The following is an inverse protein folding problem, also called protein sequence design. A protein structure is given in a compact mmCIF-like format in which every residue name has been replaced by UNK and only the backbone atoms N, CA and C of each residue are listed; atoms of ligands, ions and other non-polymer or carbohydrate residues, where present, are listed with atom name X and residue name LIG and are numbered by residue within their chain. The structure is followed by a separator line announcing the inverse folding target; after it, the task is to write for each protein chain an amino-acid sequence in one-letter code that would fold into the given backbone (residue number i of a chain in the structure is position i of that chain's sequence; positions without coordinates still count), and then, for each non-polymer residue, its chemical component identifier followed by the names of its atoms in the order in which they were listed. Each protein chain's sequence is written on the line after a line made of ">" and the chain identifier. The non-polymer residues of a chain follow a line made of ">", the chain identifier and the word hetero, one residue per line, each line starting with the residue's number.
data_IF_556521200131
#
_entry.id   IF_556521200131
#
_cell.length_a   1.000
_cell.length_b   1.000
_cell.length_c   1.000
_cell.angle_alpha   90.00
_cell.angle_beta   90.00
_cell.angle_gamma   90.00
#
_symmetry.space_group_name_H-M   'P 1'
#
loop_
_entity.id
_entity.type
_entity.pdbx_description
1 polymer ?
#
# COMPACT_ATOMS: atom_id res chain seq x y z
N UNK A 1 12.31 -0.07 -1.97
CA UNK A 1 10.79 -0.38 -1.04
C UNK A 1 9.60 0.53 -1.93
N UNK A 2 9.89 1.64 -1.96
CA UNK A 2 8.73 2.62 -2.82
C UNK A 2 8.07 1.69 -3.76
N UNK A 3 8.93 1.34 -5.08
CA UNK A 3 8.86 0.26 -6.18
C UNK A 3 7.67 -0.99 -5.62
N UNK A 4 8.63 -1.58 -5.14
CA UNK A 4 7.94 -2.83 -4.47
C UNK A 4 6.59 -2.56 -3.61
N UNK A 5 6.32 -1.55 -3.28
CA UNK A 5 4.87 -0.73 -2.83
C UNK A 5 4.25 -0.37 -3.62
N UNK A 6 4.96 -0.30 -4.96
CA UNK A 6 3.86 -0.04 -6.13
C UNK A 6 2.98 -0.90 -6.85
N UNK A 7 4.49 -1.78 -7.09
CA UNK A 7 4.36 -3.32 -7.60
C UNK A 7 3.25 -4.13 -7.16
N UNK A 8 3.22 -4.10 -5.38
CA UNK A 8 1.80 -4.81 -4.77
C UNK A 8 0.32 -3.56 -5.31
N UNK A 9 0.87 -2.85 -5.28
CA UNK A 9 -0.80 -1.83 -5.44
C UNK A 9 -1.05 -2.24 -6.75
N UNK A 10 -0.33 -2.43 -7.86
CA UNK A 10 -0.72 -2.47 -9.34
C UNK A 10 -1.54 -4.17 -9.66
N UNK A 11 -0.57 -5.00 -8.47
CA UNK A 11 -0.89 -6.38 -8.55
C UNK A 11 -2.50 -6.52 -7.85
N UNK A 12 -2.38 -5.19 -6.43
CA UNK A 12 -3.91 -5.05 -6.20
C UNK A 12 -4.48 -4.86 -6.67
N UNK A 13 -4.81 -3.66 -7.56
CA UNK A 13 -5.81 -2.72 -8.75
C UNK A 13 -6.20 -4.12 -9.95
N UNK A 14 -5.39 -4.83 -10.20
CA UNK A 14 -5.46 -5.22 -11.65
C UNK A 14 -6.19 -7.08 -11.09
N UNK A 15 -6.02 -7.60 -9.97
CA UNK A 15 -6.72 -8.74 -9.18
C UNK A 15 -8.43 -7.80 -9.20
N UNK A 16 -8.44 -6.71 -8.24
CA UNK A 16 -9.76 -6.30 -8.32
C UNK A 16 -10.37 -5.79 -9.71
N UNK A 17 -9.47 -5.44 -10.68
CA UNK A 17 -10.33 -4.86 -11.93
C UNK A 17 -10.96 -6.28 -12.56
N UNK A 18 -10.03 -7.67 -12.27
CA UNK A 18 -10.31 -8.72 -13.01
C UNK A 18 -11.69 -9.52 -12.00
N UNK A 19 -11.83 -9.15 -10.93
CA UNK A 19 -12.70 -10.07 -10.17
C UNK A 19 -14.40 -9.45 -10.68
N UNK A 20 -13.91 -7.63 -11.24
CA UNK A 20 -14.97 -6.75 -11.62
C UNK A 20 -15.70 -6.89 -12.78
N UNK A 21 -14.82 -7.42 -14.15
CA UNK A 21 -14.60 -7.86 -14.98
C UNK A 21 -15.73 -9.28 -15.18
N UNK A 22 -15.20 -10.11 -14.28
CA UNK A 22 -15.88 -11.31 -13.97
C UNK A 22 -17.60 -11.34 -13.78
N UNK A 23 -17.55 -10.51 -12.45
CA UNK A 23 -18.92 -10.15 -11.89
C UNK A 23 -20.12 -9.56 -12.92
N UNK A 24 -19.31 -8.49 -13.94
CA UNK A 24 -20.05 -8.18 -14.78
C UNK A 24 -20.69 -8.90 -15.62
N UNK A 25 -19.62 -9.60 -16.00
CA UNK A 25 -20.13 -10.65 -17.43
C UNK A 25 -21.20 -11.90 -16.74
N UNK A 26 -20.86 -11.82 -15.39
CA UNK A 26 -21.80 -13.08 -14.74
C UNK A 26 -23.80 -12.11 -14.51
N UNK A 27 -23.67 -10.93 -15.01
CA UNK A 27 -24.67 -10.09 -14.58
C UNK A 27 -24.87 -9.36 -13.28
N UNK A 28 -24.28 -9.22 -12.51
CA UNK A 28 -23.87 -8.85 -11.45
C UNK A 28 -23.82 -7.06 -11.26
N UNK A 29 -24.24 -6.31 -10.71
CA UNK A 29 -24.25 -5.03 -11.04
C UNK A 29 -24.05 -4.49 -9.70
N UNK A 30 -23.90 -4.72 -8.91
CA UNK A 30 -23.42 -4.49 -7.06
C UNK A 30 -21.82 -3.83 -6.77
N UNK A 31 -21.11 -3.40 -7.61
CA UNK A 31 -20.02 -2.95 -8.14
C UNK A 31 -19.94 -1.98 -7.72
N UNK A 32 -20.50 -1.28 -8.25
CA UNK A 32 -20.71 0.91 -8.46
C UNK A 32 -20.80 1.36 -7.10
N UNK A 33 -21.36 0.82 -6.02
CA UNK A 33 -21.48 1.73 -5.12
C UNK A 33 -20.12 1.28 -4.57
N UNK A 34 -19.31 -0.08 -4.26
CA UNK A 34 -17.94 -0.18 -4.00
C UNK A 34 -17.13 0.46 -4.75
N UNK A 35 -17.00 1.08 -6.09
CA UNK A 35 -16.16 1.55 -6.42
C UNK A 35 -16.24 3.21 -6.17
N UNK A 36 -18.05 3.61 -6.20
CA UNK A 36 -17.66 5.00 -5.32
C UNK A 36 -16.80 4.82 -3.98
N UNK A 37 -17.51 4.31 -3.10
CA UNK A 37 -16.75 4.40 -2.02
C UNK A 37 -14.68 4.22 -1.67
N UNK A 38 -14.88 3.04 -2.79
CA UNK A 38 -13.11 2.72 -3.22
C UNK A 38 -12.79 4.66 -3.60
N UNK A 39 -13.23 5.09 -4.44
CA UNK A 39 -12.87 6.23 -5.02
C UNK A 39 -12.62 7.69 -4.29
N UNK A 40 -13.44 7.76 -3.36
CA UNK A 40 -13.29 8.46 -2.23
C UNK A 40 -12.14 8.17 -1.53
N UNK A 41 -12.23 7.14 -1.03
CA UNK A 41 -10.41 6.93 -1.00
C UNK A 41 -9.11 7.39 -1.25
N UNK A 42 -9.35 6.84 -2.41
CA UNK A 42 -8.21 6.74 -3.74
C UNK A 42 -8.04 8.34 -3.86
N UNK A 43 -8.89 9.69 -3.92
CA UNK A 43 -8.70 10.73 -3.84
C UNK A 43 -8.17 10.95 -2.54
N UNK A 44 -8.62 10.97 -1.62
CA UNK A 44 -8.16 11.60 -0.09
C UNK A 44 -6.91 10.98 -0.06
N UNK A 45 -6.52 9.80 -0.42
CA UNK A 45 -5.15 9.31 -0.52
C UNK A 45 -3.81 10.12 -1.18
N UNK A 46 -4.08 10.53 -1.83
CA UNK A 46 -3.84 11.67 -2.69
C UNK A 46 -3.49 13.01 -1.95
N UNK A 47 -5.04 13.18 -1.68
CA UNK A 47 -4.81 14.69 -1.38
C UNK A 47 -5.54 15.71 -2.25
N UNK A 48 -5.99 15.10 -3.59
CA UNK A 48 -6.77 15.63 -4.77
C UNK A 48 -7.78 15.96 -4.04
N UNK A 49 -9.23 15.94 -3.53
CA UNK A 49 -9.91 16.06 -2.48
C UNK A 49 -10.59 15.67 -1.82
N UNK A 50 -11.41 15.76 -0.98
CA UNK A 50 -12.24 15.21 0.65
C UNK A 50 -13.77 14.81 -0.43
N UNK A 51 -14.02 14.12 -0.87
CA UNK A 51 -15.39 13.34 -1.58
C UNK A 51 -16.38 13.28 -0.62
N UNK A 52 -17.87 13.95 -1.31
CA UNK A 52 -18.51 13.41 -0.26
C UNK A 52 -19.64 12.66 -1.34
N UNK A 53 -20.73 11.94 -1.28
CA UNK A 53 -21.58 10.59 -2.14
C UNK A 53 -22.51 11.52 -2.21
N UNK A 54 -22.51 12.13 -3.92
CA UNK A 54 -23.72 13.13 -3.75
C UNK A 54 -25.42 12.18 -3.76
N UNK A 55 -25.29 10.35 -3.64
CA UNK A 55 -26.98 9.87 -3.60
C UNK A 55 -26.96 9.59 -2.42
N UNK A 56 -26.39 10.36 -1.13
CA UNK A 56 -26.48 9.99 -0.22
C UNK A 56 -27.35 11.59 0.21
N UNK A 57 -27.08 12.43 -0.61
CA UNK A 57 -27.97 13.61 -0.18
C UNK A 57 -29.21 14.02 -1.16
N UNK A 58 -29.27 13.68 -2.67
CA UNK A 58 -30.25 13.12 -3.13
C UNK A 58 -30.00 11.96 -4.13
N UNK A 59 -30.88 10.70 -3.89
CA UNK A 59 -31.29 9.84 -4.93
C UNK A 59 -31.31 10.70 -6.35
N UNK A 60 -30.28 9.63 -6.89
CA UNK A 60 -29.91 10.05 -8.19
C UNK A 60 -29.43 11.10 -8.60
N UNK A 61 -28.54 11.61 -8.18
CA UNK A 61 -28.13 13.50 -8.60
C UNK A 61 -27.03 12.53 -10.28
N UNK A 62 -27.87 13.71 -11.02
CA UNK A 62 -27.56 13.68 -12.33
C UNK A 62 -25.94 13.60 -12.43
N UNK A 63 -25.59 12.54 -13.50
CA UNK A 63 -24.23 13.19 -14.02
C UNK A 63 -23.13 12.82 -13.12
N UNK A 64 -23.15 12.82 -12.36
CA UNK A 64 -21.73 12.50 -11.18
C UNK A 64 -22.12 11.31 -9.91
N UNK A 65 -21.26 10.99 -9.02
CA UNK A 65 -21.58 10.16 -8.10
C UNK A 65 -21.16 10.53 -6.72
N UNK A 66 -19.99 11.83 -6.93
CA UNK A 66 -19.21 12.02 -6.05
C UNK A 66 -18.60 13.40 -6.21
N UNK A 67 -18.87 14.30 -5.13
CA UNK A 67 -18.46 16.12 -5.12
C UNK A 67 -17.73 16.41 -4.01
N UNK A 68 -16.80 17.33 -4.21
CA UNK A 68 -16.12 18.32 -3.14
C UNK A 68 -16.33 19.63 -3.38
N UNK A 69 -17.67 20.15 -2.69
CA UNK A 69 -17.96 21.37 -2.73
C UNK A 69 -16.93 22.71 -2.17
N UNK A 70 -15.77 22.12 -1.35
CA UNK A 70 -15.08 23.59 -1.43
C UNK A 70 -13.74 23.24 -2.12
N UNK A 71 -13.69 22.13 -2.41
CA UNK A 71 -12.13 22.48 -3.79
C UNK A 71 -13.34 22.60 -5.48
N UNK A 72 -14.71 22.31 -5.34
CA UNK A 72 -15.10 22.14 -6.84
C UNK A 72 -14.96 21.61 -7.70
N UNK A 73 -14.75 20.06 -7.15
CA UNK A 73 -14.42 18.82 -7.64
C UNK A 73 -15.59 18.12 -7.95
N UNK A 74 -16.20 17.62 -9.02
CA UNK A 74 -17.31 16.58 -9.64
C UNK A 74 -16.46 15.49 -9.66
N UNK A 75 -16.83 14.06 -9.15
CA UNK A 75 -16.37 12.67 -9.93
C UNK A 75 -17.65 12.00 -10.64
N UNK A 76 -17.42 11.50 -11.41
CA UNK A 76 -18.23 10.05 -12.20
C UNK A 76 -17.40 9.06 -11.85
N UNK A 77 -17.70 8.22 -11.37
CA UNK A 77 -17.35 6.57 -11.15
C UNK A 77 -18.01 5.67 -12.64
N UNK A 78 -17.38 4.85 -12.87
CA UNK A 78 -17.72 3.97 -13.20
C UNK A 78 -16.88 2.92 -13.71
N UNK A 79 -16.97 1.87 -13.89
CA UNK A 79 -16.35 0.43 -14.15
C UNK A 79 -15.76 0.29 -15.67
N UNK A 80 -16.60 0.88 -16.50
CA UNK A 80 -16.33 1.24 -17.42
C UNK A 80 -16.28 2.22 -18.10
N UNK A 81 -15.56 3.57 -19.01
CA UNK A 81 -15.76 5.11 -19.33
C UNK A 81 -15.56 4.64 -20.90
N UNK A 82 -16.83 4.31 -21.39
CA UNK A 82 -16.49 4.27 -23.35
C UNK A 82 -17.04 5.73 -23.35
N UNK A 83 -16.79 5.94 -24.75
CA UNK A 83 -17.05 7.31 -25.45
C UNK A 83 -18.03 7.62 -25.32
N UNK A 84 -19.38 7.07 -25.18
CA UNK A 84 -20.77 6.73 -25.34
C UNK A 84 -20.71 7.34 -24.28
N UNK A 85 -20.29 6.78 -22.67
CA UNK A 85 -20.75 7.33 -21.39
C UNK A 85 -19.76 8.77 -20.81
N UNK A 86 -18.98 8.80 -21.73
CA UNK A 86 -17.81 10.29 -21.47
C UNK A 86 -18.78 11.19 -22.23
N UNK A 87 -19.17 11.47 -23.22
CA UNK A 87 -20.21 11.82 -23.95
C UNK A 87 -21.04 12.58 -23.23
N UNK A 88 -22.09 11.29 -22.76
CA UNK A 88 -23.38 11.43 -21.92
C UNK A 88 -23.27 11.79 -20.78
N UNK A 89 -21.74 11.53 -19.98
CA UNK A 89 -21.45 12.75 -18.77
C UNK A 89 -21.37 13.79 -18.76
N UNK A 90 -20.84 14.34 -19.78
CA UNK A 90 -20.21 15.35 -20.13
C UNK A 90 -21.68 16.45 -20.84
N UNK A 91 -22.28 15.78 -21.37
CA UNK A 91 -23.36 16.99 -21.98
C UNK A 91 -24.30 16.87 -20.70
N UNK A 92 -25.08 16.10 -19.68
CA UNK A 92 -25.11 16.02 -18.95
C UNK A 92 -24.85 16.75 -17.73
N UNK A 93 -23.32 17.06 -17.92
CA UNK A 93 -22.62 17.98 -16.30
C UNK A 93 -23.19 19.52 -17.09
N UNK A 94 -23.07 19.57 -18.19
CA UNK A 94 -23.58 21.14 -19.09
C UNK A 94 -24.94 21.47 -19.44
N UNK A 95 -25.63 20.36 -19.53
CA UNK A 95 -27.10 20.74 -18.86
C UNK A 95 -27.76 21.41 -17.95
N UNK A 96 -28.40 22.77 -18.73
CA UNK A 96 -28.91 23.64 -17.88
C UNK A 96 -30.34 22.85 -17.13
N UNK A 97 -30.45 23.02 -15.88
CA UNK A 97 -31.94 22.72 -15.32
C UNK A 97 -32.99 24.24 -15.74
N UNK A 98 -33.67 23.56 -14.76
CA UNK A 98 -35.15 25.04 -15.18
C UNK A 98 -34.75 26.27 -14.46
N UNK A 99 -34.03 26.03 -13.83
CA UNK A 99 -33.24 27.31 -13.07
C UNK A 99 -32.39 28.36 -13.86
N UNK A 100 -31.95 27.34 -15.07
CA UNK A 100 -30.74 27.78 -15.99
C UNK A 100 -29.56 28.06 -15.57
N UNK A 101 -28.89 26.73 -14.75
CA UNK A 101 -27.88 26.37 -13.57
C UNK A 101 -27.37 25.35 -14.20
N UNK A 102 -25.92 24.73 -14.85
CA UNK A 102 -25.93 23.79 -15.49
C UNK A 102 -24.50 23.15 -13.83
N UNK A 103 -24.61 22.07 -14.21
CA UNK A 103 -23.42 21.71 -12.60
C UNK A 103 -21.98 21.86 -12.99
N UNK A 104 -21.52 22.20 -14.21
CA UNK A 104 -20.51 23.14 -14.27
C UNK A 104 -20.40 24.62 -14.18
N UNK A 105 -21.16 25.06 -13.46
CA UNK A 105 -21.37 26.52 -13.01
C UNK A 105 -20.70 26.18 -11.31
N UNK A 106 -20.95 25.03 -10.99
CA UNK A 106 -20.79 24.63 -9.56
C UNK A 106 -19.50 24.28 -9.37
N UNK A 107 -18.80 23.20 -10.49
CA UNK A 107 -17.65 22.45 -10.26
C UNK A 107 -16.81 23.20 -11.10
N UNK A 108 -15.74 23.19 -10.88
CA UNK A 108 -14.44 23.83 -12.17
C UNK A 108 -14.14 22.52 -12.76
N UNK A 109 -13.65 21.56 -12.03
CA UNK A 109 -13.48 20.20 -12.51
C UNK A 109 -13.86 19.33 -12.19
N UNK A 110 -14.42 18.23 -13.58
CA UNK A 110 -14.97 16.68 -13.62
C UNK A 110 -14.15 15.75 -13.87
N UNK A 111 -13.85 15.14 -12.96
CA UNK A 111 -12.95 13.59 -13.45
C UNK A 111 -14.28 12.55 -13.29
N UNK A 112 -13.75 12.24 -14.55
CA UNK A 112 -15.07 10.57 -15.32
C UNK A 112 -13.89 9.63 -15.33
N UNK A 113 -14.02 8.66 -13.92
CA UNK A 113 -13.14 7.69 -13.59
C UNK A 113 -13.61 6.37 -14.27
N UNK A 114 -12.67 5.85 -15.01
CA UNK A 114 -12.99 4.38 -15.53
C UNK A 114 -12.24 3.33 -14.39
N UNK A 115 -12.56 2.74 -13.93
CA UNK A 115 -11.95 1.74 -12.90
C UNK A 115 -11.33 0.59 -13.62
N UNK A 116 -11.68 0.08 -14.26
CA UNK A 116 -11.10 -0.95 -15.17
C UNK A 116 -10.74 -0.58 -16.94
N UNK A 117 -11.57 -0.17 -17.17
CA UNK A 117 -11.38 0.87 -18.58
C UNK A 117 -11.37 2.05 -19.08
N UNK A 118 -10.64 2.80 -19.55
CA UNK A 118 -11.20 4.34 -19.80
C UNK A 118 -10.70 4.51 -21.13
N UNK A 119 -11.46 4.80 -22.34
CA UNK A 119 -10.92 5.46 -23.94
C UNK A 119 -10.48 6.49 -24.05
N UNK A 120 -9.66 6.55 -24.46
CA UNK A 120 -9.00 8.05 -24.81
C UNK A 120 -9.86 8.78 -25.53
N UNK A 121 -10.60 9.69 -25.26
CA UNK A 121 -11.85 10.51 -26.18
C UNK A 121 -11.15 12.19 -26.00
N UNK A 122 -11.55 12.79 -26.77
CA UNK A 122 -11.42 14.20 -26.48
C UNK A 122 -12.21 14.82 -25.87
N UNK A 123 -11.83 15.44 -24.54
CA UNK A 123 -12.79 16.09 -23.51
C UNK A 123 -12.31 17.25 -23.52
N UNK A 124 -13.36 18.71 -22.81
CA UNK A 124 -13.25 19.90 -22.82
C UNK A 124 -11.91 19.69 -21.72
N UNK A 125 -11.54 21.40 -21.58
CA UNK A 125 -10.43 21.61 -20.61
C UNK A 125 -10.46 21.41 -19.03
N UNK A 126 -12.42 21.44 -18.49
CA UNK A 126 -12.24 21.38 -17.14
C UNK A 126 -12.92 20.12 -16.79
N UNK A 127 -12.65 19.23 -18.43
CA UNK A 127 -12.70 17.53 -17.92
C UNK A 127 -11.32 16.91 -18.04
N UNK A 128 -11.20 15.71 -16.88
CA UNK A 128 -10.29 14.67 -17.14
C UNK A 128 -10.91 13.36 -16.96
N UNK A 129 -10.51 12.90 -17.85
CA UNK A 129 -10.67 11.00 -18.07
C UNK A 129 -9.69 10.31 -17.47
N UNK A 130 -10.24 9.60 -16.47
CA UNK A 130 -8.91 8.86 -15.43
C UNK A 130 -9.23 7.59 -15.23
N UNK A 131 -8.18 7.09 -14.82
CA UNK A 131 -8.17 5.52 -14.49
C UNK A 131 -7.14 5.02 -13.56
N UNK A 132 -6.93 3.76 -12.73
CA UNK A 132 -5.69 3.75 -11.86
C UNK A 132 -4.54 3.83 -12.05
N UNK A 133 -3.96 4.07 -13.25
CA UNK A 133 -2.65 4.15 -13.33
C UNK A 133 -2.07 5.41 -13.68
N UNK A 134 -3.32 6.75 -13.61
CA UNK A 134 -3.25 8.11 -13.30
C UNK A 134 -2.60 8.02 -11.77
N UNK A 135 -3.65 7.47 -10.82
CA UNK A 135 -3.22 7.75 -9.54
C UNK A 135 -1.76 6.84 -8.86
N UNK A 136 -1.32 5.98 -9.61
CA UNK A 136 -0.04 5.25 -9.75
C UNK A 136 1.03 6.32 -10.08
N UNK A 137 0.72 7.20 -11.21
CA UNK A 137 1.76 8.21 -11.62
C UNK A 137 1.84 8.83 -10.88
N UNK A 138 0.44 9.31 -10.21
CA UNK A 138 1.09 10.84 -9.04
C UNK A 138 1.75 10.31 -7.97
N UNK A 139 1.16 8.81 -7.43
CA UNK A 139 2.04 8.71 -6.41
C UNK A 139 3.76 7.99 -6.62
N UNK A 140 3.71 7.61 -7.94
CA UNK A 140 5.45 7.91 -8.46
C UNK A 140 5.87 8.76 -8.19
N UNK A 141 5.24 9.87 -8.84
CA UNK A 141 6.15 11.47 -8.67
C UNK A 141 6.02 11.96 -7.49
N UNK A 142 5.03 11.68 -6.29
CA UNK A 142 5.65 12.19 -4.82
C UNK A 142 6.13 11.31 -4.42
N UNK A 143 6.67 9.71 -4.65
CA UNK A 143 7.37 9.14 -3.68
C UNK A 143 7.23 9.28 -2.54
N UNK A 144 6.03 9.23 -1.73
CA UNK A 144 5.52 9.36 -0.50
C UNK A 144 4.81 8.02 0.09
N UNK A 145 5.31 7.45 0.92
CA UNK A 145 5.28 5.47 1.22
C UNK A 145 4.04 5.98 2.07
N UNK A 146 3.75 6.89 2.88
CA UNK A 146 2.31 7.03 3.96
C UNK A 146 1.04 6.83 2.92
N UNK A 147 1.35 8.13 1.54
CA UNK A 147 0.37 8.04 0.47
C UNK A 147 -0.03 6.61 -0.22
N UNK A 148 1.07 5.94 -0.27
CA UNK A 148 0.42 4.73 -1.21
C UNK A 148 0.49 3.70 -0.08
N UNK A 149 0.75 3.54 0.68
CA UNK A 149 0.35 2.62 1.85
C UNK A 149 -1.09 2.77 2.47
N UNK A 150 -1.61 4.18 2.17
CA UNK A 150 -3.45 5.08 2.32
C UNK A 150 -4.24 4.24 1.33
N UNK A 151 -3.43 4.47 0.20
CA UNK A 151 -4.00 3.89 -1.48
C UNK A 151 -3.92 2.08 -1.10
N UNK A 152 -3.07 1.39 -0.50
CA UNK A 152 -3.05 0.10 -0.46
C UNK A 152 -4.13 -0.38 0.65
N UNK A 153 -4.38 -0.17 1.58
CA UNK A 153 -4.97 -0.05 2.91
C UNK A 153 -7.07 0.55 2.28
N UNK A 154 -6.88 1.33 1.15
CA UNK A 154 -8.05 1.85 0.94
C UNK A 154 -8.56 0.46 -0.52
N UNK A 155 -7.75 0.10 -0.63
CA UNK A 155 -8.15 -0.69 -2.30
C UNK A 155 -8.04 -2.33 -1.23
N UNK A 156 -7.52 -2.37 -0.42
CA UNK A 156 -7.61 -4.06 0.46
C UNK A 156 -8.66 -3.84 1.43
N UNK A 157 -9.49 -2.80 2.15
CA UNK A 157 -10.63 -2.25 2.56
C UNK A 157 -11.90 -3.10 1.75
N UNK A 158 -11.81 -2.89 0.75
CA UNK A 158 -12.90 -3.58 -0.75
C UNK A 158 -12.85 -4.78 -1.03
N UNK A 159 -11.73 -5.56 -0.38
CA UNK A 159 -11.04 -7.18 -0.78
C UNK A 159 -11.44 -7.74 0.24
N UNK A 160 -12.38 -8.93 0.03
CA UNK A 160 -12.61 -9.78 1.53
C UNK A 160 -12.36 -11.27 0.30
N UNK A 161 -10.87 -11.77 0.12
CA UNK A 161 -10.72 -12.83 -0.26
C UNK A 161 -9.40 -13.37 0.87
N UNK A 162 -10.32 -14.26 1.65
CA UNK A 162 -8.90 -14.92 2.68
C UNK A 162 -8.15 -16.39 1.85
N UNK A 163 -8.23 -16.44 0.36
CA UNK A 163 -7.49 -17.44 0.25
C UNK A 163 -6.56 -16.96 -1.46
N UNK A 164 -6.44 -16.00 -1.30
CA UNK A 164 -5.64 -15.55 -2.92
C UNK A 164 -4.77 -14.13 -2.17
N UNK A 165 -3.54 -14.58 -1.82
CA UNK A 165 -2.57 -13.24 -1.53
C UNK A 165 -2.25 -12.57 -2.55
N UNK A 166 -2.33 -11.58 -3.06
CA UNK A 166 -2.62 -11.17 -4.20
C UNK A 166 -0.78 -10.42 -4.52
N UNK A 167 -0.23 -10.86 -3.69
CA UNK A 167 1.17 -10.44 -3.72
C UNK A 167 2.21 -10.95 -4.79
N UNK A 168 3.51 -11.11 -4.56
CA UNK A 168 4.40 -12.08 -5.11
C UNK A 168 5.23 -12.14 -3.78
N UNK A 169 5.76 -13.72 -4.00
CA UNK A 169 6.85 -13.72 -2.94
C UNK A 169 8.55 -12.87 -2.83
N UNK A 170 7.98 -12.64 -4.36
CA UNK A 170 10.20 -11.96 -4.15
C UNK A 170 9.79 -10.36 -4.32
N UNK A 171 8.42 -9.80 -4.26
CA UNK A 171 8.22 -7.94 -3.56
C UNK A 171 7.91 -8.00 -2.40
N UNK A 172 7.38 -9.11 -1.77
CA UNK A 172 6.96 -9.50 -0.16
C UNK A 172 8.37 -9.69 0.15
N UNK A 173 9.51 -10.70 -0.13
CA UNK A 173 11.03 -10.73 0.37
C UNK A 173 11.28 -8.92 0.32
N UNK A 174 11.57 -8.91 -0.76
CA UNK A 174 12.06 -7.24 -0.75
C UNK A 174 12.01 -6.43 -0.19
N UNK A 175 10.13 -6.39 0.52
CA UNK A 175 10.01 -5.25 1.72
C UNK A 175 10.93 -5.68 2.91
N UNK A 176 10.39 -7.06 2.80
CA UNK A 176 11.18 -7.79 4.61
C UNK A 176 12.86 -7.16 4.66
N UNK A 177 13.40 -7.55 3.60
CA UNK A 177 14.92 -7.46 3.27
C UNK A 177 15.35 -5.76 3.69
N UNK A 178 14.14 -4.86 2.90
CA UNK A 178 15.01 -3.45 3.01
C UNK A 178 13.67 -3.02 4.69
N UNK A 179 13.59 -4.05 5.35
CA UNK A 179 13.00 -3.41 6.63
C UNK A 179 14.05 -4.04 7.42
N UNK A 180 14.75 -5.17 7.33
CA UNK A 180 15.98 -5.81 8.07
C UNK A 180 17.18 -4.64 7.73
N UNK A 181 17.22 -4.25 6.40
CA UNK A 181 18.37 -3.38 6.04
C UNK A 181 18.25 -2.17 7.21
N UNK A 182 16.99 -1.39 7.59
CA UNK A 182 17.21 -0.49 9.03
C UNK A 182 17.44 -0.79 10.23
N UNK A 183 18.55 0.01 10.27
CA UNK A 183 19.03 0.45 11.47
C UNK A 183 19.89 -0.92 12.29
N UNK A 184 18.47 -1.44 12.65
CA UNK A 184 18.44 -2.47 13.72
C UNK A 184 18.83 -3.65 13.97
N UNK A 185 19.40 -4.07 12.64
CA UNK A 185 20.30 -5.17 12.27
C UNK A 185 22.16 -4.44 11.48
N UNK A 186 22.16 -3.55 11.58
CA UNK A 186 22.96 -2.41 10.88
C UNK A 186 24.21 -2.27 11.64
N UNK A 187 23.49 -2.12 13.14
CA UNK A 187 24.48 -1.63 13.85
C UNK A 187 25.30 -2.62 14.57
N UNK A 188 26.19 -2.91 14.92
CA UNK A 188 27.28 -3.79 16.01
C UNK A 188 26.74 -2.69 18.02
N UNK A 189 26.70 -3.44 18.67
CA UNK A 189 26.80 -3.21 19.74
C UNK A 189 27.41 -2.25 20.52
N UNK A 190 28.61 -2.16 20.04
CA UNK A 190 29.43 -1.16 20.22
C UNK A 190 29.26 0.29 19.73
N UNK A 191 28.37 0.54 18.28
CA UNK A 191 27.83 1.70 17.88
C UNK A 191 26.31 1.42 17.89
N UNK A 192 25.67 0.94 18.81
CA UNK A 192 24.58 0.82 19.13
C UNK A 192 23.96 1.86 20.03
N UNK A 193 23.02 2.89 19.68
CA UNK A 193 23.15 4.31 20.10
C UNK A 193 21.82 4.06 21.24
N UNK A 194 21.05 3.15 20.91
CA UNK A 194 19.57 2.97 21.86
C UNK A 194 19.47 1.64 21.67
N UNK A 195 19.53 0.69 22.87
CA UNK A 195 18.98 -0.46 23.12
C UNK A 195 17.30 -0.56 22.40
N UNK A 196 16.86 0.53 22.99
CA UNK A 196 15.35 0.86 22.93
C UNK A 196 14.96 0.70 21.53
N UNK A 197 15.84 1.47 20.65
CA UNK A 197 15.19 1.49 19.52
C UNK A 197 15.22 0.29 18.36
N UNK A 198 16.67 0.06 18.77
CA UNK A 198 17.20 -1.85 18.68
C UNK A 198 15.99 -2.64 18.71
N UNK A 199 15.39 -2.78 19.65
CA UNK A 199 14.49 -3.58 19.95
C UNK A 199 13.00 -3.48 19.61
N UNK A 200 13.17 -2.12 19.10
CA UNK A 200 11.55 -1.75 18.20
C UNK A 200 11.80 -2.21 17.24
N UNK A 201 12.86 -2.02 15.99
CA UNK A 201 12.85 -2.42 14.95
C UNK A 201 13.28 -4.03 14.98
N UNK A 202 13.79 -4.94 15.83
CA UNK A 202 13.52 -6.19 15.81
C UNK A 202 11.93 -6.84 16.13
N UNK A 203 11.19 -6.01 16.86
CA UNK A 203 9.94 -5.92 16.91
C UNK A 203 9.07 -6.30 15.61
N UNK A 204 9.49 -5.04 14.87
CA UNK A 204 9.01 -4.71 13.60
C UNK A 204 9.48 -5.99 12.15
N UNK A 205 10.50 -6.19 12.68
CA UNK A 205 10.78 -7.19 11.67
C UNK A 205 9.99 -8.86 12.27
N UNK A 206 9.75 -8.88 13.36
CA UNK A 206 9.25 -10.44 13.58
C UNK A 206 7.88 -9.63 13.22
N UNK A 207 7.29 -8.41 13.44
CA UNK A 207 5.60 -8.44 13.04
C UNK A 207 5.73 -8.57 11.49
N UNK A 208 5.98 -8.43 11.07
CA UNK A 208 6.33 -8.36 9.30
C UNK A 208 6.44 -9.45 9.10
N UNK A 209 7.27 -10.44 9.28
CA UNK A 209 7.45 -11.74 8.97
C UNK A 209 6.46 -12.50 9.35
N UNK A 210 6.17 -12.67 10.65
CA UNK A 210 4.86 -13.14 10.74
C UNK A 210 3.50 -13.09 10.70
N UNK A 211 3.16 -11.56 10.55
CA UNK A 211 1.61 -10.81 10.24
C UNK A 211 2.04 -10.16 9.36
N UNK A 212 2.49 -10.11 8.17
CA UNK A 212 2.82 -9.52 7.22
C UNK A 212 2.52 -7.63 7.41
N UNK A 213 2.89 -7.16 8.46
CA UNK A 213 2.31 -6.01 8.79
C UNK A 213 3.22 -5.19 9.81
N UNK A 214 3.16 -4.01 10.06
CA UNK A 214 4.24 -3.18 10.71
C UNK A 214 3.00 -2.02 11.12
N UNK A 215 2.76 -2.20 12.97
CA UNK A 215 1.61 -0.83 13.34
C UNK A 215 0.63 -1.25 12.60
N UNK A 216 0.07 -2.77 12.38
CA UNK A 216 -1.68 -2.17 11.68
C UNK A 216 -1.47 -2.12 10.06
N UNK A 217 -0.34 -1.59 9.51
CA UNK A 217 0.12 -1.58 8.17
C UNK A 217 0.54 -2.43 7.57
N UNK A 218 -0.58 -3.28 6.71
CA UNK A 218 0.32 -4.20 6.10
C UNK A 218 1.30 -3.73 4.84
N UNK A 219 2.58 -4.70 4.84
CA UNK A 219 3.37 -4.25 3.82
C UNK A 219 4.12 -5.18 3.01
N UNK A 220 3.83 -6.25 3.35
CA UNK A 220 4.84 -8.35 2.82
C UNK A 220 3.27 -9.36 3.10
N UNK A 221 3.60 -10.07 2.74
CA UNK A 221 2.54 -11.72 2.76
C UNK A 221 3.14 -12.13 4.27
N UNK A 222 2.49 -12.54 4.91
CA UNK A 222 2.64 -13.33 6.40
C UNK A 222 3.96 -14.66 5.41
N UNK A 223 4.86 -14.82 6.33
CA UNK A 223 5.47 -16.34 6.10
C UNK A 223 4.60 -17.36 6.04
N UNK A 224 3.19 -17.41 6.50
CA UNK A 224 2.37 -18.56 6.37
C UNK A 224 1.63 -18.86 4.53
N UNK A 225 1.87 -17.41 3.91
CA UNK A 225 1.24 -17.10 2.46
C UNK A 225 2.24 -17.39 1.53
N UNK A 226 3.52 -17.71 2.34
CA UNK A 226 5.15 -17.96 0.97
C UNK A 226 4.94 -19.24 0.61
N UNK A 227 4.95 -19.14 -0.84
CA UNK A 227 4.89 -20.25 -1.85
C UNK A 227 6.42 -21.14 -1.93
N UNK A 228 6.95 -20.28 -2.30
CA UNK A 228 8.77 -20.41 -1.97
C UNK A 228 9.65 -20.91 -0.70
N UNK A 229 9.81 -22.10 -0.78
CA UNK A 229 10.12 -23.07 0.40
C UNK A 229 11.77 -22.45 0.91
N UNK A 230 12.54 -21.89 -0.10
CA UNK A 230 13.78 -21.29 0.23
C UNK A 230 13.61 -19.96 0.58
N UNK A 231 12.77 -19.09 0.73
CA UNK A 231 12.24 -17.63 1.51
C UNK A 231 11.69 -18.07 2.80
N UNK A 232 10.91 -19.37 2.87
CA UNK A 232 9.93 -19.80 4.24
C UNK A 232 11.43 -20.22 5.19
N UNK A 233 11.82 -20.93 4.73
CA UNK A 233 13.31 -20.85 5.42
C UNK A 233 14.02 -20.09 5.84
N UNK A 234 14.42 -19.15 4.98
CA UNK A 234 15.04 -17.68 5.33
C UNK A 234 14.29 -16.96 6.41
N UNK A 235 13.03 -17.18 5.98
CA UNK A 235 12.43 -15.87 7.17
C UNK A 235 12.21 -16.52 8.80
N UNK A 236 12.12 -17.82 8.56
CA UNK A 236 12.78 -18.84 9.83
C UNK A 236 13.48 -18.46 10.74
N UNK A 237 14.40 -18.80 9.57
CA UNK A 237 16.17 -18.54 10.47
C UNK A 237 16.05 -17.11 10.38
N UNK A 238 16.07 -16.06 10.04
CA UNK A 238 15.96 -14.36 10.52
C UNK A 238 14.77 -14.25 11.93
N UNK A 239 13.86 -14.97 11.99
CA UNK A 239 12.95 -15.20 13.32
C UNK A 239 13.80 -15.59 14.50
N UNK A 240 14.42 -16.86 14.23
CA UNK A 240 14.61 -17.46 15.41
C UNK A 240 16.19 -16.69 15.86
N UNK A 241 17.20 -16.19 14.88
CA UNK A 241 17.81 -15.27 15.41
C UNK A 241 17.10 -13.75 16.06
N UNK A 242 16.16 -12.95 15.22
CA UNK A 242 15.90 -12.12 15.92
C UNK A 242 15.45 -12.50 17.48
N UNK A 243 14.81 -13.92 17.76
CA UNK A 243 14.02 -14.14 19.17
C UNK A 243 15.44 -14.22 19.74
N UNK A 244 16.56 -15.17 19.48
CA UNK A 244 17.59 -15.12 20.52
C UNK A 244 18.35 -13.52 20.79
N UNK A 245 18.20 -12.67 19.84
CA UNK A 245 19.25 -11.48 20.35
C UNK A 245 18.48 -11.02 21.22
N UNK A 246 16.68 -11.20 21.08
CA UNK A 246 15.58 -10.04 22.16
C UNK A 246 15.47 -10.99 23.38
N UNK A 247 16.14 -12.51 23.14
CA UNK A 247 16.11 -13.12 24.48
C UNK A 247 17.57 -12.60 25.39
N UNK A 248 18.26 -12.33 24.59
CA UNK A 248 19.90 -12.18 25.05
C UNK A 248 19.25 -10.40 26.27
N UNK A 249 19.09 -9.53 24.98
CA UNK A 249 18.49 -8.36 25.57
C UNK A 249 17.30 -8.38 27.18
N UNK A 250 16.44 -9.23 26.72
CA UNK A 250 15.18 -9.50 27.89
C UNK A 250 15.93 -9.88 28.93
N UNK A 251 16.85 -10.94 29.37
CA UNK A 251 17.88 -11.65 30.18
C UNK A 251 18.81 -10.58 30.91
N UNK A 252 19.35 -9.25 30.29
CA UNK A 252 20.04 -8.27 30.71
C UNK A 252 19.33 -7.28 30.97
N UNK A 253 18.03 -7.31 31.10
CA UNK A 253 17.38 -5.89 31.93
C UNK A 253 17.35 -6.35 33.64
N UNK A 254 17.70 -4.86 34.11
CA UNK A 254 17.83 -4.83 35.80
C UNK A 254 16.58 -3.90 36.06
N UNK A 255 15.80 -4.83 36.85
CA UNK A 255 14.81 -4.76 37.20
C UNK A 255 13.56 -4.34 36.01
N UNK A 256 12.47 -3.38 36.59
CA UNK A 256 11.30 -3.03 35.96
C UNK A 256 11.70 -1.97 35.07
N UNK A 257 12.61 -1.48 35.46
CA UNK A 257 13.31 -0.02 34.56
C UNK A 257 13.41 -0.29 32.98
N UNK A 258 13.97 0.93 31.78
CA UNK A 258 14.33 0.44 30.71
C UNK A 258 16.16 0.06 30.60
N UNK A 259 16.88 0.29 32.05
CA UNK A 259 17.85 -0.19 31.92
C UNK A 259 18.25 -1.28 31.52
N UNK A 260 19.50 -1.60 30.75
CA UNK A 260 19.35 -2.84 29.98
C UNK A 260 21.26 -3.13 29.95
N UNK A 261 21.50 -3.68 30.76
CA UNK A 261 23.23 -4.25 31.28
C UNK A 261 23.59 -5.17 30.44
N UNK A 262 24.06 -5.48 28.88
CA UNK A 262 24.76 -6.50 28.50
C UNK A 262 25.81 -6.74 28.92
N UNK A 263 26.56 -7.99 29.08
CA UNK A 263 27.55 -8.46 29.13
C UNK A 263 28.57 -8.48 27.99
N UNK A 264 30.20 -8.35 28.10
CA UNK A 264 30.64 -8.53 26.73
C UNK A 264 30.21 -9.70 25.96
N UNK A 265 29.98 -10.79 26.67
CA UNK A 265 29.50 -12.42 25.69
C UNK A 265 28.23 -11.87 24.80
N UNK A 266 27.78 -11.52 25.37
CA UNK A 266 26.15 -11.29 25.20
C UNK A 266 26.31 -10.13 24.20
N UNK A 267 26.92 -9.23 24.30
CA UNK A 267 27.45 -8.04 22.86
C UNK A 267 28.12 -9.15 21.74
N UNK A 268 28.84 -9.59 22.12
CA UNK A 268 29.82 -10.54 20.69
C UNK A 268 28.55 -11.64 20.42
N UNK A 269 27.63 -11.86 21.11
CA UNK A 269 26.78 -12.96 20.47
C UNK A 269 25.59 -12.36 19.64
N UNK A 270 25.33 -11.40 19.96
CA UNK A 270 24.07 -10.47 19.03
C UNK A 270 25.07 -9.89 17.84
N UNK A 271 26.19 -9.43 18.40
CA UNK A 271 26.64 -8.93 16.96
C UNK A 271 26.90 -10.58 15.79
N UNK A 272 26.86 -10.98 16.39
CA UNK A 272 27.47 -12.71 15.48
C UNK A 272 25.88 -12.69 14.87
N UNK A 273 25.42 -12.68 15.90
CA UNK A 273 23.84 -13.01 15.13
C UNK A 273 23.00 -12.29 13.75
N UNK A 274 23.39 -10.92 13.88
CA UNK A 274 23.53 -9.76 13.43
C UNK A 274 23.99 -9.47 11.99
N UNK A 275 25.72 -10.64 11.87
CA UNK A 275 25.87 -10.56 10.75
C UNK A 275 25.73 -12.05 10.30
N UNK A 276 24.94 -12.92 10.79
CA UNK A 276 24.51 -14.11 10.36
C UNK A 276 23.06 -13.72 9.52
N UNK A 277 22.29 -13.08 9.85
CA UNK A 277 21.12 -12.13 9.50
C UNK A 277 21.34 -11.44 8.38
N UNK A 278 22.61 -10.73 8.00
CA UNK A 278 22.72 -9.73 7.01
C UNK A 278 23.29 -10.50 6.00
N UNK A 279 24.00 -11.57 6.72
CA UNK A 279 24.98 -12.26 5.21
C UNK A 279 23.57 -13.20 4.69
N UNK A 280 23.11 -14.03 5.34
CA UNK A 280 21.82 -14.94 4.67
C UNK A 280 20.78 -13.93 3.83
N UNK A 281 20.71 -12.72 4.68
CA UNK A 281 19.50 -11.58 3.78
C UNK A 281 20.16 -11.10 2.53
N UNK A 282 21.46 -11.24 2.34
CA UNK A 282 22.76 -10.91 0.97
C UNK A 282 22.62 -11.62 0.35
N UNK A 283 22.50 -13.39 0.77
CA UNK A 283 22.69 -14.55 -0.20
C UNK A 283 20.94 -14.81 -0.55
N UNK A 284 20.21 -14.44 0.24
CA UNK A 284 18.33 -14.47 -0.52
C UNK A 284 18.38 -13.46 -1.71
N UNK A 285 18.84 -12.47 -1.02
CA UNK A 285 18.37 -11.27 -2.28
C UNK A 285 19.05 -11.54 -3.50
N UNK A 286 21.12 -11.79 -3.50
CA UNK A 286 21.11 -11.98 -5.12
C UNK A 286 20.52 -13.71 -5.32
N UNK A 287 19.76 -14.17 -4.84
CA UNK A 287 19.09 -15.64 -5.16
C UNK A 287 18.18 -15.43 -6.08
N UNK A 288 17.08 -14.23 -5.59
CA UNK A 288 15.61 -13.55 -6.08
C UNK A 288 16.46 -12.62 -7.44
N UNK A 289 17.40 -12.02 -7.30
CA UNK A 289 17.68 -10.83 -8.00
C UNK A 289 16.78 -9.46 -7.63
N UNK A 290 17.36 -9.47 -6.42
CA UNK A 290 16.86 -8.19 -5.81
C UNK A 290 18.11 -7.32 -5.10
N UNK A 291 18.17 -6.39 -5.69
CA UNK A 291 19.36 -5.36 -5.62
C UNK A 291 19.60 -4.46 -3.99
N UNK A 292 20.04 -5.80 -3.20
CA UNK A 292 20.13 -5.41 -1.62
C UNK A 292 21.04 -5.91 -1.28
N UNK A 293 22.17 -5.47 -0.50
CA UNK A 293 23.40 -5.57 0.12
C UNK A 293 23.66 -5.08 1.53
N UNK A 294 23.39 -5.79 2.60
CA UNK A 294 23.11 -5.55 4.08
C UNK A 294 24.51 -5.61 4.28
N UNK A 295 25.23 -5.22 4.96
CA UNK A 295 26.80 -4.82 5.47
C UNK A 295 26.37 -4.30 6.76
N UNK A 296 27.06 -5.22 7.56
CA UNK A 296 27.10 -4.35 9.23
C UNK A 296 27.86 -2.87 8.76
N UNK A 297 27.81 -2.48 10.02
CA UNK A 297 28.39 -1.00 10.37
C UNK A 297 29.09 -1.11 11.62
N UNK A 298 30.00 -0.70 11.69
CA UNK A 298 31.52 -1.36 12.52
C UNK A 298 32.18 -1.87 13.15
N UNK A 299 33.15 -1.90 11.21
CA UNK A 299 34.54 -2.98 11.51
C UNK A 299 35.43 -1.41 10.89
#
# INVERSE_FOLDING_TARGET
>A
MIDALIRNLQADIALLQTYIAQRQKAGFYDMERMLEALTIHMFRALSIGELDNKNQLRVNFPAIDLADDKRKIAVQVTSNASPAKIEKTIKAFETKNDAGVSLKDRYSTLYIFGFCKSSKHSVPTYCQVIDPSYFIGELCDKADEDQIQSMLTAVRRHRDYSSLHPWNDKDSLEIILNTINRNAIKHMMFCEGNITDMTQGLREISELITKGSIRGKERAKSISDFDDQSMIKFLRDVMDAVSDIQAIVHKSKVGQGDFVAIDYDGMMKIDELKVEISKKSSEIAKLNQIDIKINPKGF
#
